data_IF_317663227906
#
_entry.id   IF_317663227906
#
_cell.length_a   1.000
_cell.length_b   1.000
_cell.length_c   1.000
_cell.angle_alpha   90.00
_cell.angle_beta   90.00
_cell.angle_gamma   90.00
#
_symmetry.space_group_name_H-M   'P 1'
#
loop_
_entity.id
_entity.type
_entity.pdbx_description
1 polymer ?
#
# COMPACT_ATOMS: atom_id res chain seq x y z
N UNK A 1 17.38 -22.03 5.99
CA UNK A 1 17.81 -20.87 5.72
C UNK A 1 16.84 -19.85 4.55
N UNK A 2 15.63 -20.09 4.45
CA UNK A 2 14.85 -19.47 3.54
C UNK A 2 13.06 -18.89 4.47
N UNK A 3 13.11 -19.14 5.80
CA UNK A 3 11.96 -19.10 5.97
C UNK A 3 11.02 -17.59 5.90
N UNK A 4 11.94 -16.59 6.50
CA UNK A 4 11.36 -15.27 5.71
C UNK A 4 10.76 -15.26 4.07
N UNK A 5 10.97 -15.80 3.26
CA UNK A 5 10.82 -16.02 1.58
C UNK A 5 9.71 -17.14 1.87
N UNK A 6 9.77 -18.40 2.52
CA UNK A 6 8.70 -19.31 2.94
C UNK A 6 7.45 -18.42 3.60
N UNK A 7 7.66 -17.11 4.41
CA UNK A 7 6.30 -16.40 5.29
C UNK A 7 5.99 -15.77 4.37
N UNK A 8 6.85 -14.71 3.49
CA UNK A 8 6.24 -14.10 2.09
C UNK A 8 5.51 -14.73 1.26
N UNK A 9 5.67 -15.71 1.19
CA UNK A 9 5.39 -16.21 -0.01
C UNK A 9 4.32 -17.34 -0.08
N UNK A 10 3.59 -17.25 1.45
CA UNK A 10 2.98 -17.97 1.93
C UNK A 10 1.52 -17.56 1.40
N UNK A 11 0.93 -18.35 0.86
CA UNK A 11 -0.67 -17.52 -0.17
C UNK A 11 -1.72 -18.25 0.79
N UNK A 12 -1.63 -18.59 2.27
CA UNK A 12 -2.88 -18.92 3.33
C UNK A 12 -2.61 -17.31 3.97
N UNK A 13 -1.26 -16.99 4.54
CA UNK A 13 -0.89 -16.12 5.24
C UNK A 13 -1.39 -14.40 4.34
N UNK A 14 -1.00 -14.50 3.36
CA UNK A 14 -1.26 -13.55 2.18
C UNK A 14 -3.51 -13.37 2.17
N UNK A 15 -3.95 -14.45 2.14
CA UNK A 15 -5.18 -14.31 2.11
C UNK A 15 -5.96 -14.30 3.39
N UNK A 16 -5.09 -14.71 4.60
CA UNK A 16 -5.76 -14.01 5.55
C UNK A 16 -5.22 -12.35 6.13
N UNK A 17 -4.19 -12.02 6.37
CA UNK A 17 -3.81 -10.85 5.51
C UNK A 17 -4.98 -9.94 4.68
N UNK A 18 -5.03 -10.21 3.60
CA UNK A 18 -6.38 -10.08 2.53
C UNK A 18 -7.64 -9.67 3.17
N UNK A 19 -7.96 -10.69 3.71
CA UNK A 19 -9.19 -10.76 4.88
C UNK A 19 -8.95 -9.52 6.02
N UNK A 20 -8.23 -9.52 6.70
CA UNK A 20 -8.15 -9.06 7.79
C UNK A 20 -7.70 -7.55 7.57
N UNK A 21 -7.31 -6.80 6.39
CA UNK A 21 -7.11 -5.69 5.77
C UNK A 21 -8.26 -5.15 6.22
N UNK A 22 -8.46 -4.39 7.61
CA UNK A 22 -9.72 -3.80 8.21
C UNK A 22 -8.18 -2.33 8.03
N UNK A 23 -8.81 -1.44 7.13
CA UNK A 23 -7.96 -0.15 7.50
C UNK A 23 -9.15 0.58 8.02
N UNK A 24 -8.39 1.06 9.31
CA UNK A 24 -9.18 2.06 10.26
C UNK A 24 -10.92 1.77 10.39
N UNK A 25 -11.60 2.00 9.49
CA UNK A 25 -13.20 1.95 9.14
C UNK A 25 -13.34 1.20 8.01
N UNK A 26 -12.52 0.43 7.11
CA UNK A 26 -12.71 0.18 6.06
C UNK A 26 -12.81 -1.52 5.58
N UNK A 27 -13.84 -2.22 5.99
CA UNK A 27 -14.08 -3.73 5.77
C UNK A 27 -13.61 -3.82 3.68
N UNK A 28 -12.94 -5.16 3.72
CA UNK A 28 -12.97 -5.08 1.87
C UNK A 28 -13.25 -7.01 1.78
N UNK A 29 -13.99 -6.85 1.77
CA UNK A 29 -14.93 -8.54 1.82
C UNK A 29 -14.22 -9.32 0.29
N UNK A 30 -13.56 -8.75 -0.64
CA UNK A 30 -13.25 -8.97 -1.77
C UNK A 30 -12.19 -10.33 -1.25
N UNK A 31 -12.88 -11.24 -2.69
CA UNK A 31 -12.02 -12.36 -2.37
C UNK A 31 -10.46 -11.96 -3.27
N UNK A 32 -9.31 -12.17 -2.89
CA UNK A 32 -7.65 -12.39 -2.95
C UNK A 32 -7.88 -12.17 -4.51
N UNK A 33 -7.15 -11.42 -4.95
CA UNK A 33 -7.20 -11.46 -6.84
C UNK A 33 -8.31 -11.11 -7.23
N UNK A 34 -9.41 -10.62 -7.09
CA UNK A 34 -10.56 -9.80 -7.81
C UNK A 34 -10.40 -7.99 -8.15
N UNK A 35 -9.97 -7.91 -7.06
CA UNK A 35 -9.21 -6.30 -7.19
C UNK A 35 -8.68 -5.82 -8.78
N UNK A 36 -9.15 -5.59 -9.68
CA UNK A 36 -8.54 -5.11 -10.97
C UNK A 36 -7.55 -3.94 -10.82
N UNK A 37 -6.06 -3.51 -11.64
CA UNK A 37 -5.30 -2.69 -11.75
C UNK A 37 -6.15 -1.52 -12.08
N UNK A 38 -6.83 -1.91 -12.70
CA UNK A 38 -7.59 -0.84 -13.80
C UNK A 38 -8.89 -0.16 -13.22
N UNK A 39 -9.26 -1.05 -11.89
CA UNK A 39 -10.22 -0.35 -11.02
C UNK A 39 -9.62 0.48 -9.63
N UNK A 40 -8.14 0.17 -9.53
CA UNK A 40 -7.31 0.95 -8.61
C UNK A 40 -6.87 1.96 -9.10
N UNK A 41 -6.88 2.40 -10.26
CA UNK A 41 -5.91 3.32 -10.99
C UNK A 41 -6.97 4.31 -11.35
N UNK A 42 -8.33 3.67 -11.66
CA UNK A 42 -9.74 4.63 -11.39
C UNK A 42 -9.63 5.47 -10.64
N UNK A 43 -9.59 4.85 -9.22
CA UNK A 43 -9.90 4.99 -7.73
C UNK A 43 -8.86 5.84 -7.50
N UNK A 44 -7.67 6.01 -8.20
CA UNK A 44 -6.68 6.87 -7.85
C UNK A 44 -6.78 8.35 -8.23
N UNK A 45 -7.64 8.11 -9.51
CA UNK A 45 -7.75 9.12 -9.96
C UNK A 45 -9.34 10.07 -9.75
N UNK A 46 -9.82 9.40 -9.12
CA UNK A 46 -11.21 10.09 -8.32
C UNK A 46 -10.59 10.77 -6.84
N UNK A 47 -9.84 10.03 -6.58
CA UNK A 47 -8.97 10.62 -5.17
C UNK A 47 -8.46 11.67 -5.45
N UNK A 48 -7.64 11.87 -6.62
CA UNK A 48 -6.81 12.91 -6.93
C UNK A 48 -7.85 14.14 -7.86
N UNK A 49 -9.20 13.99 -8.06
CA UNK A 49 -10.58 14.70 -8.21
C UNK A 49 -11.32 15.48 -6.65
N UNK A 50 -11.04 14.64 -5.92
CA UNK A 50 -11.63 14.61 -4.57
C UNK A 50 -10.59 16.07 -3.73
N UNK A 51 -9.11 15.75 -3.97
CA UNK A 51 -7.96 16.57 -3.31
C UNK A 51 -7.91 17.45 -3.84
N UNK A 52 -8.30 17.94 -5.35
CA UNK A 52 -8.10 19.61 -5.78
C UNK A 52 -9.56 19.91 -5.57
N UNK A 53 -11.04 19.30 -5.66
CA UNK A 53 -11.94 19.84 -5.32
C UNK A 53 -12.17 20.42 -4.28
N UNK A 54 -11.72 19.54 -2.65
CA UNK A 54 -11.33 20.19 -1.48
C UNK A 54 -10.62 21.49 -1.26
N UNK A 55 -9.47 21.49 -1.90
CA UNK A 55 -8.63 22.58 -2.07
C UNK A 55 -9.49 23.73 -3.00
N UNK A 56 -9.89 23.74 -3.78
CA UNK A 56 -10.74 24.79 -4.52
C UNK A 56 -11.68 24.86 -3.68
N UNK A 57 -12.88 24.66 -3.22
CA UNK A 57 -13.45 24.42 -2.10
C UNK A 57 -13.15 25.34 -0.65
N UNK A 58 -11.81 25.26 -0.54
CA UNK A 58 -11.55 26.11 0.84
C UNK A 58 -11.22 27.45 -0.27
N UNK A 59 -10.57 27.70 -1.03
CA UNK A 59 -10.50 28.78 -1.75
C UNK A 59 -11.65 29.70 -2.05
N UNK A 60 -12.77 28.88 -2.14
CA UNK A 60 -13.84 29.82 -2.49
C UNK A 60 -14.83 30.18 -1.06
N UNK A 61 -14.21 29.21 -0.23
CA UNK A 61 -14.71 30.02 0.81
C UNK A 61 -13.97 31.35 2.33
N UNK A 62 -12.88 31.10 1.53
CA UNK A 62 -11.77 32.04 2.03
C UNK A 62 -12.28 33.45 0.96
N UNK A 63 -12.28 33.61 0.17
CA UNK A 63 -13.26 34.69 -0.48
C UNK A 63 -14.02 35.79 0.22
N UNK A 64 -13.46 36.93 0.14
CA UNK A 64 -14.65 37.90 0.58
C UNK A 64 -15.43 38.91 -0.22
N UNK A 65 -16.54 38.46 -0.51
CA UNK A 65 -17.48 37.88 0.23
C UNK A 65 -16.99 36.47 -0.51
N UNK A 66 -17.14 35.00 0.20
CA UNK A 66 -17.67 33.82 0.27
C UNK A 66 -18.54 33.63 -1.39
N UNK A 67 -18.04 32.90 -2.24
CA UNK A 67 -18.37 32.10 -3.34
C UNK A 67 -19.52 31.08 -3.37
N UNK A 68 -20.68 31.47 -2.36
CA UNK A 68 -21.40 30.22 -1.90
C UNK A 68 -21.88 29.00 -3.37
N UNK A 69 -22.24 29.69 -4.20
CA UNK A 69 -22.81 29.13 -5.89
C UNK A 69 -21.81 28.50 -5.79
N UNK A 70 -20.44 28.57 -6.00
CA UNK A 70 -19.52 27.56 -6.10
C UNK A 70 -19.10 26.68 -5.04
N UNK A 71 -19.55 27.10 -3.80
CA UNK A 71 -19.40 25.96 -2.66
C UNK A 71 -19.99 24.62 -2.61
N UNK A 72 -21.69 24.60 -3.23
CA UNK A 72 -23.02 24.02 -3.20
C UNK A 72 -22.29 23.15 -4.33
N UNK A 73 -21.85 23.93 -5.55
CA UNK A 73 -21.68 23.06 -7.25
C UNK A 73 -20.56 22.35 -6.47
N UNK A 74 -19.19 22.73 -5.40
CA UNK A 74 -18.37 21.47 -5.20
C UNK A 74 -18.93 20.43 -4.29
N UNK A 75 -19.47 20.92 -3.51
CA UNK A 75 -20.00 19.88 -2.26
C UNK A 75 -20.93 18.53 -3.45
N UNK A 76 -21.87 19.07 -4.58
CA UNK A 76 -22.72 18.20 -4.98
C UNK A 76 -21.10 17.50 -5.94
N UNK A 77 -20.09 18.03 -6.64
CA UNK A 77 -19.77 17.19 -6.98
C UNK A 77 -18.72 16.23 -5.78
N UNK A 78 -18.07 16.55 -4.52
CA UNK A 78 -17.84 15.87 -3.73
C UNK A 78 -18.51 14.41 -3.12
N UNK A 79 -19.98 14.90 -3.33
CA UNK A 79 -20.61 13.85 -3.06
C UNK A 79 -20.62 12.52 -4.32
N UNK A 80 -20.94 13.10 -5.21
CA UNK A 80 -20.62 12.19 -6.35
C UNK A 80 -19.24 11.51 -6.49
N UNK A 81 -17.81 12.07 -6.23
CA UNK A 81 -16.55 11.54 -6.43
C UNK A 81 -16.42 10.79 -5.02
N UNK A 82 -16.94 10.54 -4.10
CA UNK A 82 -16.90 10.05 -3.00
C UNK A 82 -17.73 9.07 -3.54
N UNK A 83 -18.91 8.81 -4.05
CA UNK A 83 -19.78 7.87 -4.09
C UNK A 83 -18.92 7.28 -5.36
N UNK A 84 -18.67 7.22 -6.25
CA UNK A 84 -18.13 7.03 -7.38
C UNK A 84 -16.44 6.36 -7.00
N UNK A 85 -16.03 6.79 -5.94
CA UNK A 85 -14.89 6.08 -5.02
C UNK A 85 -15.26 4.55 -4.45
N UNK A 86 -16.39 4.63 -3.84
CA UNK A 86 -16.68 3.37 -3.43
C UNK A 86 -17.61 2.77 -4.06
N UNK A 87 -17.96 3.15 -5.18
CA UNK A 87 -18.44 1.82 -6.53
C UNK A 87 -17.11 1.01 -6.98
N UNK A 88 -16.02 2.06 -6.70
CA UNK A 88 -15.17 0.93 -7.42
C UNK A 88 -14.48 -0.08 -7.03
N UNK A 89 -14.98 0.09 -5.72
CA UNK A 89 -13.97 -0.40 -4.87
C UNK A 89 -14.69 -1.63 -4.18
N UNK A 90 -14.61 -2.60 -3.45
CA UNK A 90 -15.95 -3.80 -2.73
C UNK A 90 -15.31 -3.43 -1.15
N UNK A 91 -15.86 -2.36 -0.84
CA UNK A 91 -15.81 -1.48 0.44
C UNK A 91 -17.18 -1.77 1.04
N UNK A 92 -16.56 -2.80 2.31
CA UNK A 92 -18.04 -3.29 3.43
C UNK A 92 -18.33 -2.53 4.29
N UNK A 93 -18.93 -2.74 5.53
CA UNK A 93 -19.08 -2.62 6.40
C UNK A 93 -20.22 -1.15 6.76
N UNK A 94 -20.74 -0.84 5.63
CA UNK A 94 -21.50 0.24 5.48
C UNK A 94 -23.29 -0.64 5.99
N UNK A 95 -23.34 -2.01 6.01
CA UNK A 95 -24.31 -2.62 5.89
C UNK A 95 -25.25 -2.16 6.52
N UNK A 96 -25.31 -1.22 7.76
CA UNK A 96 -26.45 -0.70 8.37
C UNK A 96 -26.12 0.86 8.68
N UNK A 97 -25.95 1.49 7.73
CA UNK A 97 -25.15 2.77 8.16
C UNK A 97 -24.78 3.46 6.68
N UNK A 98 -24.97 4.46 6.66
CA UNK A 98 -24.47 5.50 4.95
C UNK A 98 -23.36 5.36 4.89
N UNK A 99 -22.94 5.57 3.65
CA UNK A 99 -21.87 5.40 3.09
C UNK A 99 -21.35 6.63 3.81
N UNK A 100 -20.01 6.97 4.16
CA UNK A 100 -19.55 8.48 4.43
C UNK A 100 -19.14 9.36 3.19
N UNK A 101 -19.34 10.32 3.24
CA UNK A 101 -18.14 11.34 2.35
C UNK A 101 -16.92 11.86 2.59
N UNK A 102 -16.28 11.58 1.40
CA UNK A 102 -14.97 12.12 1.94
C UNK A 102 -14.75 13.64 1.59
N UNK A 103 -14.64 14.47 3.30
CA UNK A 103 -15.20 15.57 3.31
C UNK A 103 -13.86 16.27 3.82
N UNK A 104 -12.90 15.65 4.02
CA UNK A 104 -11.69 15.99 4.92
C UNK A 104 -10.71 15.57 4.61
N UNK A 105 -9.06 15.91 4.41
CA UNK A 105 -8.11 15.59 4.53
C UNK A 105 -7.47 14.48 4.73
N UNK A 106 -8.33 14.69 5.83
CA UNK A 106 -7.29 13.11 6.69
C UNK A 106 -8.14 11.78 6.05
N UNK A 107 -9.13 11.59 5.89
CA UNK A 107 -10.35 10.76 5.23
C UNK A 107 -9.66 10.48 3.60
N UNK A 108 -9.07 11.26 2.92
CA UNK A 108 -8.42 11.02 1.77
C UNK A 108 -7.62 10.50 2.03
N UNK A 109 -6.56 10.74 2.82
CA UNK A 109 -5.40 10.24 3.19
C UNK A 109 -5.57 8.89 3.77
N UNK A 110 -6.33 8.02 4.61
CA UNK A 110 -6.96 6.87 4.75
C UNK A 110 -7.50 6.58 3.68
N UNK A 111 -8.21 6.79 2.38
CA UNK A 111 -8.28 6.07 1.32
C UNK A 111 -7.63 5.87 0.16
N UNK A 112 -6.19 6.92 0.19
CA UNK A 112 -5.17 6.81 -0.35
C UNK A 112 -4.06 5.73 -0.23
N UNK A 113 -4.09 5.48 1.22
CA UNK A 113 -3.51 4.62 2.27
C UNK A 113 -3.71 3.15 1.96
N UNK A 114 -5.52 3.28 1.75
CA UNK A 114 -6.28 1.93 1.34
C UNK A 114 -5.61 1.62 0.02
N UNK A 115 -5.90 2.41 -1.00
CA UNK A 115 -5.48 2.00 -1.77
C UNK A 115 -3.91 1.45 -2.52
N UNK A 116 -2.90 2.13 -1.48
CA UNK A 116 -2.04 1.71 -1.74
C UNK A 116 -1.76 0.16 -0.97
N UNK A 117 -2.44 -0.36 -0.23
CA UNK A 117 -2.58 -1.79 0.27
C UNK A 117 -3.19 -2.89 -0.44
N UNK A 118 -4.57 -2.55 -0.95
CA UNK A 118 -5.31 -3.07 -2.49
C UNK A 118 -4.12 -3.55 -3.00
N UNK A 119 -3.23 -2.41 -3.84
CA UNK A 119 -2.16 -2.71 -4.64
C UNK A 119 -1.10 -3.36 -4.34
N UNK A 120 -0.56 -3.26 -3.20
CA UNK A 120 0.52 -4.14 -2.79
C UNK A 120 -0.27 -5.82 -2.98
N UNK A 121 -1.55 -5.97 -2.14
CA UNK A 121 -2.16 -7.39 -2.22
C UNK A 121 -2.59 -7.67 -3.79
N UNK A 122 -3.04 -6.97 -4.41
CA UNK A 122 -3.21 -7.36 -6.00
C UNK A 122 -2.32 -8.03 -6.65
N UNK A 123 -1.01 -6.89 -6.91
CA UNK A 123 1.02 -7.68 -7.36
C UNK A 123 0.85 -8.88 -6.28
N UNK A 124 0.94 -9.13 -5.45
CA UNK A 124 1.24 -10.06 -4.26
C UNK A 124 0.43 -10.94 -4.96
N UNK A 125 -0.75 -11.06 -5.22
CA UNK A 125 -1.63 -12.24 -5.57
C UNK A 125 -1.51 -12.60 -7.41
N UNK A 126 -0.99 -11.59 -7.93
CA UNK A 126 -0.58 -11.97 -9.31
C UNK A 126 1.31 -12.93 -9.39
N UNK A 127 1.38 -12.21 -8.18
CA UNK A 127 3.06 -12.53 -8.34
C UNK A 127 2.90 -14.49 -7.86
N UNK A 128 2.36 -14.42 -7.01
CA UNK A 128 1.68 -16.37 -6.52
C UNK A 128 0.98 -17.08 -7.55
N UNK A 129 0.01 -16.25 -8.49
CA UNK A 129 -0.53 -17.32 -9.32
C UNK A 129 0.61 -16.98 -10.26
N UNK A 130 1.27 -16.42 -10.65
CA UNK A 130 2.00 -16.51 -12.05
C UNK A 130 3.36 -17.74 -11.35
N UNK A 131 3.78 -17.83 -10.09
CA UNK A 131 4.74 -19.16 -9.44
C UNK A 131 4.00 -20.48 -9.42
N UNK A 132 2.39 -20.19 -9.45
CA UNK A 132 2.11 -21.71 -9.36
C UNK A 132 1.78 -22.03 -10.81
N UNK A 133 1.02 -21.00 -11.74
CA UNK A 133 1.04 -21.13 -13.34
C UNK A 133 2.53 -22.05 -13.98
N UNK A 134 3.67 -21.54 -13.19
CA UNK A 134 4.84 -21.49 -13.67
C UNK A 134 4.97 -23.35 -13.86
N UNK A 135 4.53 -23.53 -12.46
CA UNK A 135 5.05 -24.67 -12.14
C UNK A 135 4.48 -25.83 -12.13
N UNK A 136 3.00 -25.32 -12.00
CA UNK A 136 2.37 -26.19 -13.53
C UNK A 136 2.40 -26.96 -14.72
N UNK A 137 3.13 -25.49 -15.36
CA UNK A 137 2.90 -25.58 -16.84
C UNK A 137 4.83 -26.31 -17.33
N UNK A 138 5.52 -25.52 -16.40
CA UNK A 138 6.93 -25.81 -16.97
C UNK A 138 7.93 -26.61 -15.64
N UNK A 139 6.94 -26.92 -14.63
CA UNK A 139 8.09 -27.46 -13.55
C UNK A 139 8.83 -26.72 -12.61
N UNK A 140 8.73 -25.40 -12.58
CA UNK A 140 9.89 -24.73 -11.90
C UNK A 140 9.29 -24.76 -10.90
N UNK A 141 10.29 -24.31 -9.61
CA UNK A 141 9.77 -24.41 -8.10
C UNK A 141 9.25 -22.94 -7.81
N UNK A 142 8.25 -22.65 -7.12
CA UNK A 142 7.42 -21.39 -7.15
C UNK A 142 8.21 -20.37 -6.33
N UNK A 143 8.80 -20.94 -5.38
CA UNK A 143 9.72 -20.09 -4.15
C UNK A 143 10.82 -19.21 -5.17
N UNK A 144 11.44 -20.03 -5.90
CA UNK A 144 12.70 -19.58 -6.74
C UNK A 144 12.29 -19.01 -7.91
N UNK A 145 10.89 -19.38 -8.49
CA UNK A 145 10.03 -18.12 -9.56
C UNK A 145 9.70 -16.74 -8.15
N UNK A 146 9.29 -16.52 -7.49
CA UNK A 146 9.28 -15.58 -6.92
C UNK A 146 10.62 -14.91 -6.88
N UNK A 147 12.00 -15.60 -5.81
CA UNK A 147 12.65 -15.02 -5.69
C UNK A 147 13.27 -14.27 -7.15
N UNK A 148 13.33 -15.05 -8.04
CA UNK A 148 13.95 -13.97 -9.68
C UNK A 148 12.52 -13.27 -10.07
N UNK A 149 11.55 -13.53 -9.49
CA UNK A 149 10.33 -12.32 -9.81
C UNK A 149 10.67 -10.88 -9.05
N UNK A 150 11.16 -10.87 -7.54
CA UNK A 150 11.11 -10.00 -6.96
C UNK A 150 12.32 -9.32 -7.45
N UNK A 151 13.48 -9.68 -7.80
CA UNK A 151 14.22 -9.14 -8.36
C UNK A 151 15.50 -8.03 -7.43
N UNK A 152 15.13 -9.28 -6.49
CA UNK A 152 16.33 -8.37 -5.41
C UNK A 152 17.22 -9.66 -4.87
N UNK A 153 18.48 -9.00 -4.15
CA UNK A 153 19.57 -9.83 -4.00
C UNK A 153 19.07 -9.69 -2.17
N UNK A 154 18.80 -10.63 -1.24
CA UNK A 154 18.87 -10.78 0.10
C UNK A 154 19.98 -11.81 0.94
N UNK A 155 20.29 -10.99 1.49
CA UNK A 155 21.32 -12.00 2.22
C UNK A 155 21.36 -11.77 3.49
N UNK A 156 21.25 -12.69 4.53
CA UNK A 156 21.45 -12.88 5.57
C UNK A 156 22.30 -12.41 6.24
N UNK A 157 22.61 -11.21 7.59
CA UNK A 157 23.40 -10.68 8.22
C UNK A 157 24.12 -11.44 9.23
N UNK A 158 24.55 -12.09 9.73
CA UNK A 158 25.55 -12.40 11.43
C UNK A 158 25.30 -11.34 12.08
N UNK A 159 24.60 -12.16 13.36
CA UNK A 159 24.53 -11.28 14.48
C UNK A 159 25.58 -10.69 14.74
N UNK A 160 27.32 -10.93 14.55
CA UNK A 160 28.31 -10.23 15.25
C UNK A 160 28.85 -10.02 14.23
N UNK A 161 28.42 -9.07 12.88
CA UNK A 161 29.03 -8.25 12.05
C UNK A 161 28.65 -6.81 13.19
N UNK A 162 29.55 -6.00 12.24
CA UNK A 162 29.56 -4.82 13.02
C UNK A 162 28.00 -4.03 12.25
N UNK A 163 28.15 -4.60 11.11
CA UNK A 163 26.50 -3.42 10.62
C UNK A 163 25.60 -4.26 11.90
N UNK A 164 25.36 -5.13 11.77
CA UNK A 164 23.97 -5.95 12.34
C UNK A 164 24.47 -5.38 14.22
N UNK A 165 25.53 -5.33 14.71
CA UNK A 165 25.60 -4.95 15.92
C UNK A 165 25.01 -3.22 16.02
N UNK A 166 25.04 -2.82 15.33
CA UNK A 166 24.85 -1.01 15.08
C UNK A 166 22.85 -1.56 14.63
N UNK A 167 22.75 -2.17 13.57
CA UNK A 167 20.84 -2.14 13.74
C UNK A 167 20.56 -2.86 15.13
N UNK A 168 21.23 -3.36 15.47
CA UNK A 168 20.57 -3.49 17.22
C UNK A 168 20.84 -2.89 17.93
N UNK A 169 21.33 -2.02 17.83
CA UNK A 169 21.61 -0.75 19.17
C UNK A 169 20.80 -0.03 18.87
N UNK A 170 20.80 0.60 17.47
CA UNK A 170 19.21 1.26 16.98
C UNK A 170 18.00 1.08 17.62
N UNK A 171 17.86 -0.20 17.42
CA UNK A 171 16.36 -0.95 17.58
C UNK A 171 16.77 -1.13 19.46
N UNK A 172 17.58 -1.31 20.19
CA UNK A 172 17.71 -1.14 21.51
C UNK A 172 17.74 0.07 22.33
N UNK A 173 17.88 1.28 21.35
CA UNK A 173 17.98 2.67 21.86
C UNK A 173 16.24 2.99 21.65
N UNK A 174 15.78 2.92 20.72
CA UNK A 174 14.40 2.99 20.06
C UNK A 174 13.21 2.17 20.54
N UNK A 175 13.26 1.74 21.22
CA UNK A 175 12.02 0.52 21.47
C UNK A 175 12.29 -1.02 22.47
N UNK A 176 12.29 -0.88 23.91
CA UNK A 176 13.03 -1.83 24.65
C UNK A 176 12.22 -3.04 24.67
N UNK A 177 12.78 -4.26 24.88
CA UNK A 177 11.90 -5.85 24.84
C UNK A 177 11.27 -6.26 24.14
N UNK A 178 12.07 -6.10 22.25
CA UNK A 178 11.44 -6.62 21.04
C UNK A 178 12.93 -7.96 20.95
N UNK A 179 12.38 -9.20 20.48
CA UNK A 179 12.82 -10.07 20.37
C UNK A 179 12.80 -10.15 18.69
N UNK A 180 14.57 -10.09 18.39
CA UNK A 180 14.97 -10.16 16.96
C UNK A 180 15.69 -11.92 16.53
N UNK A 181 14.90 -12.20 15.25
CA UNK A 181 15.24 -13.57 15.22
C UNK A 181 16.04 -13.48 14.15
N UNK A 182 16.35 -12.63 13.07
CA UNK A 182 17.16 -12.48 11.87
C UNK A 182 17.06 -10.91 11.24
N UNK A 183 18.35 -10.83 10.65
CA UNK A 183 18.74 -9.39 10.21
C UNK A 183 18.73 -9.79 8.68
N UNK A 184 18.38 -9.07 8.01
CA UNK A 184 18.63 -9.29 6.01
C UNK A 184 18.98 -8.08 5.77
N UNK A 185 20.02 -8.15 4.53
CA UNK A 185 20.04 -7.01 3.95
C UNK A 185 19.63 -7.54 2.31
N UNK A 186 19.12 -6.64 1.95
CA UNK A 186 18.37 -6.55 0.83
C UNK A 186 19.06 -5.35 -0.04
N UNK A 187 18.97 -5.67 -1.14
CA UNK A 187 19.68 -4.90 -2.49
C UNK A 187 18.99 -4.88 -3.55
N UNK A 188 17.86 -4.07 -4.13
CA UNK A 188 16.92 -3.94 -5.45
C UNK A 188 17.92 -3.35 -6.34
N UNK A 189 17.98 -3.85 -7.58
CA UNK A 189 19.01 -3.38 -8.25
C UNK A 189 18.05 -1.58 -9.12
N UNK A 190 17.21 -1.61 -8.88
CA UNK A 190 16.10 -0.45 -8.67
C UNK A 190 16.72 0.42 -8.16
N UNK A 191 16.29 0.29 -7.14
CA UNK A 191 16.57 1.01 -6.20
C UNK A 191 17.66 1.85 -5.72
N UNK A 192 18.98 0.83 -6.20
CA UNK A 192 20.21 1.39 -6.06
C UNK A 192 20.84 2.53 -7.51
N UNK A 193 19.95 2.07 -8.41
CA UNK A 193 19.89 3.08 -9.68
C UNK A 193 19.06 4.11 -9.67
N UNK A 194 18.04 4.27 -8.82
CA UNK A 194 17.56 5.47 -7.88
C UNK A 194 18.57 6.05 -7.24
N UNK A 195 18.80 5.71 -6.24
CA UNK A 195 19.78 6.25 -5.24
C UNK A 195 21.09 6.91 -5.75
N UNK A 196 21.51 6.24 -6.94
CA UNK A 196 22.61 6.93 -7.39
C UNK A 196 22.27 8.47 -8.21
N UNK A 197 21.21 8.63 -8.64
CA UNK A 197 20.53 9.93 -8.90
C UNK A 197 20.49 10.77 -7.66
N UNK A 198 20.00 10.36 -6.68
CA UNK A 198 20.34 11.47 -5.19
C UNK A 198 21.36 11.86 -4.50
N UNK A 199 22.65 10.80 -4.67
CA UNK A 199 23.90 10.57 -4.15
C UNK A 199 24.45 11.74 -3.79
N UNK A 200 24.19 12.89 -3.90
CA UNK A 200 24.62 14.28 -3.79
C UNK A 200 23.69 15.03 -2.53
N UNK A 201 22.13 14.61 -2.47
CA UNK A 201 21.86 15.42 -1.23
C UNK A 201 22.79 15.59 0.27
N UNK A 202 22.84 16.35 0.43
CA UNK A 202 23.98 16.91 1.48
C UNK A 202 23.00 16.65 2.97
N UNK A 203 21.39 16.21 2.82
CA UNK A 203 20.98 15.32 4.02
C UNK A 203 20.35 14.04 4.04
N UNK A 204 21.08 13.28 3.48
CA UNK A 204 20.97 12.13 3.29
C UNK A 204 21.88 11.19 4.66
N UNK A 205 21.56 11.62 5.74
CA UNK A 205 21.86 11.12 7.59
C UNK A 205 19.89 10.61 8.30
#
# INVERSE_FOLDING_TARGET
SFRFIFDISNVKMLREYARNVQLAQYSVPSPFGRISKEDLEKAREVLDKLARNLEEMDEFREKNPPNMKEVFRLTDEQYSLSSSFYSLLPIGGYERSSIPVITESNRLTEARSLLTTLGDIEIAGRLISAAVYSEKKRGLDPIKYIMEAIDCSISLIPPKETLAQRVLQWIANSNEGVKIDSIYSINSRRAAEAMKKHAKCENAM
#
